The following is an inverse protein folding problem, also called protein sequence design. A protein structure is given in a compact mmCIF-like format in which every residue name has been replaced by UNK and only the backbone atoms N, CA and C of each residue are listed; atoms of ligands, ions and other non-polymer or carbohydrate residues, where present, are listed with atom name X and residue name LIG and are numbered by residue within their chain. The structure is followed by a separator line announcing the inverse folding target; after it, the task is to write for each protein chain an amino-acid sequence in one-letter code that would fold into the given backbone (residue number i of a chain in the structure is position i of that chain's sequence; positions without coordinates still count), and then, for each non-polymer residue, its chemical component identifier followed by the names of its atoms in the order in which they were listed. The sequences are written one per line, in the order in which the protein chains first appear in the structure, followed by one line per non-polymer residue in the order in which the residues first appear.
data_IF_097462410443
#
_entry.id   IF_097462410443
#
_cell.length_a   1.000
_cell.length_b   1.000
_cell.length_c   1.000
_cell.angle_alpha   90.00
_cell.angle_beta   90.00
_cell.angle_gamma   90.00
#
_symmetry.space_group_name_H-M   'P 1'
#
loop_
_entity.id
_entity.type
_entity.pdbx_description
1 polymer ?
#
# COMPACT_ATOMS: atom_id res chain seq x y z
N UNK A 1 -1.77 -11.24 12.88
CA UNK A 1 -0.86 -10.17 12.33
C UNK A 1 0.79 -10.77 13.53
N UNK A 2 0.88 -10.91 14.48
CA UNK A 2 2.03 -11.04 14.77
C UNK A 2 2.87 -12.23 14.29
N UNK A 3 2.08 -13.02 13.48
CA UNK A 3 2.52 -14.27 13.10
C UNK A 3 3.56 -13.41 11.51
N UNK A 4 2.42 -12.76 11.23
CA UNK A 4 3.24 -11.97 9.83
C UNK A 4 4.54 -11.17 9.78
N UNK A 5 4.65 -10.52 11.24
CA UNK A 5 5.83 -9.81 11.31
C UNK A 5 7.06 -10.87 12.02
N UNK A 6 6.83 -11.72 12.66
CA UNK A 6 7.86 -12.74 12.63
C UNK A 6 7.82 -13.49 10.92
N UNK A 7 7.23 -13.89 9.90
CA UNK A 7 7.35 -14.36 8.69
C UNK A 7 8.62 -13.19 8.35
N UNK A 8 7.78 -11.78 7.96
CA UNK A 8 8.81 -10.81 7.95
C UNK A 8 10.08 -11.23 8.04
N UNK A 9 10.30 -10.98 9.82
CA UNK A 9 11.48 -11.03 10.18
C UNK A 9 12.95 -12.36 9.73
N UNK A 10 11.86 -12.93 9.95
CA UNK A 10 12.41 -14.40 9.20
C UNK A 10 12.70 -14.73 7.93
N UNK A 11 12.28 -13.55 6.91
CA UNK A 11 12.46 -13.74 5.86
C UNK A 11 12.79 -12.40 4.73
N UNK A 12 13.56 -11.86 5.68
CA UNK A 12 14.10 -10.38 5.38
C UNK A 12 15.39 -10.70 4.29
N UNK A 13 14.94 -9.94 3.09
CA UNK A 13 16.27 -10.11 1.90
C UNK A 13 17.82 -9.70 1.83
N UNK A 14 18.51 -10.90 1.52
CA UNK A 14 19.91 -10.86 2.20
C UNK A 14 20.33 -11.29 0.66
N UNK A 15 21.74 -10.54 0.71
CA UNK A 15 23.25 -11.62 -0.24
C UNK A 15 24.12 -12.24 0.40
N UNK A 16 24.53 -12.25 -0.09
CA UNK A 16 26.32 -13.17 0.25
C UNK A 16 27.19 -11.79 -0.63
N UNK A 17 27.60 -10.96 0.62
CA UNK A 17 28.39 -9.54 -0.24
C UNK A 17 29.59 -9.20 1.18
N UNK A 18 30.29 -8.55 0.14
CA UNK A 18 31.37 -8.06 0.97
C UNK A 18 30.93 -5.94 1.85
N UNK A 19 29.66 -5.96 1.00
CA UNK A 19 29.16 -4.57 0.87
C UNK A 19 29.10 -4.16 2.20
N UNK A 20 29.75 -3.24 3.05
CA UNK A 20 29.52 -3.19 4.76
C UNK A 20 27.63 -2.71 4.89
N UNK A 21 26.79 -2.12 3.82
CA UNK A 21 25.56 -1.97 4.76
C UNK A 21 24.16 -2.38 3.81
N UNK A 22 24.58 -3.08 2.30
CA UNK A 22 23.68 -3.74 1.74
C UNK A 22 22.69 -4.63 2.02
N UNK A 23 22.80 -5.43 3.26
CA UNK A 23 22.02 -6.05 3.62
C UNK A 23 21.03 -4.95 4.32
N UNK A 24 21.86 -4.42 5.45
CA UNK A 24 21.36 -3.62 6.59
C UNK A 24 20.39 -2.27 5.52
N UNK A 25 20.67 -1.85 4.25
CA UNK A 25 19.77 -1.31 3.41
C UNK A 25 18.76 -1.87 3.08
N UNK A 26 18.76 -3.10 2.13
CA UNK A 26 17.35 -3.85 2.29
C UNK A 26 16.22 -4.23 3.43
N UNK A 27 17.20 -4.20 4.54
CA UNK A 27 16.03 -4.77 5.75
C UNK A 27 15.75 -3.59 6.79
N UNK A 28 16.42 -2.20 6.59
CA UNK A 28 16.02 -1.33 7.58
C UNK A 28 14.74 -0.49 7.59
N UNK A 29 14.32 -0.24 6.15
CA UNK A 29 13.02 0.43 6.12
C UNK A 29 11.44 -0.66 5.97
N UNK A 30 11.92 -2.23 5.95
CA UNK A 30 10.90 -3.17 6.22
C UNK A 30 10.84 -3.40 7.69
N UNK A 31 11.67 -3.22 8.50
CA UNK A 31 11.70 -3.40 10.03
C UNK A 31 11.33 -2.42 10.72
N UNK A 32 10.82 -1.17 9.96
CA UNK A 32 11.23 0.11 10.70
C UNK A 32 9.58 0.60 10.91
N UNK A 33 8.60 -0.63 10.46
CA UNK A 33 7.01 -0.62 11.37
C UNK A 33 6.25 -0.13 10.30
N UNK A 34 4.60 -0.13 10.79
CA UNK A 34 4.21 -0.15 9.44
C UNK A 34 2.51 -0.91 9.54
N UNK A 35 1.45 -0.06 9.34
CA UNK A 35 0.54 -0.35 9.78
C UNK A 35 0.44 -2.07 9.31
N UNK A 36 0.74 -2.37 8.18
CA UNK A 36 0.80 -4.05 7.12
C UNK A 36 -0.40 -4.26 6.55
N UNK A 37 -1.19 -2.91 6.14
CA UNK A 37 -2.74 -2.79 5.93
C UNK A 37 -3.08 -3.55 4.57
N UNK A 38 -2.11 -3.40 3.55
CA UNK A 38 -1.67 -4.38 1.98
C UNK A 38 -1.71 -6.14 2.80
N UNK A 39 -0.75 -6.22 3.31
CA UNK A 39 -0.51 -7.85 3.93
C UNK A 39 -1.84 -8.13 4.99
N UNK A 40 -2.29 -7.51 5.65
CA UNK A 40 -3.97 -7.92 6.17
C UNK A 40 -4.45 -7.79 5.56
N UNK A 41 -4.67 -7.44 4.57
CA UNK A 41 -6.55 -7.32 3.62
C UNK A 41 -6.30 -8.46 2.67
N UNK A 42 -5.09 -9.17 2.15
CA UNK A 42 -4.61 -9.75 1.33
C UNK A 42 -4.75 -11.59 2.88
N UNK A 43 -4.11 -11.30 3.82
CA UNK A 43 -4.26 -12.45 4.77
C UNK A 43 -5.83 -12.55 5.17
N UNK A 44 -6.36 -11.83 5.25
CA UNK A 44 -7.71 -11.60 5.66
C UNK A 44 -8.71 -12.28 5.23
N UNK A 45 -8.94 -12.41 3.46
CA UNK A 45 -9.42 -13.23 2.85
C UNK A 45 -9.02 -14.65 2.63
N UNK A 46 -7.64 -15.11 2.84
CA UNK A 46 -7.35 -16.62 2.76
C UNK A 46 -7.67 -16.96 4.38
N UNK A 47 -7.71 -16.12 5.60
CA UNK A 47 -8.38 -16.62 6.70
C UNK A 47 -9.68 -16.98 6.58
N UNK A 48 -10.42 -16.17 5.84
CA UNK A 48 -11.73 -16.35 5.60
C UNK A 48 -12.32 -17.46 4.84
N UNK A 49 -11.83 -18.13 3.98
CA UNK A 49 -11.94 -19.13 3.53
C UNK A 49 -10.80 -20.32 3.28
N UNK A 50 -9.87 -20.21 3.69
CA UNK A 50 -8.87 -21.52 3.50
C UNK A 50 -8.03 -21.21 4.70
N UNK A 51 -8.15 -21.41 5.86
CA UNK A 51 -7.12 -21.11 6.58
C UNK A 51 -5.66 -21.74 6.58
N UNK A 52 -5.90 -23.02 5.92
CA UNK A 52 -4.56 -23.77 5.41
C UNK A 52 -3.82 -23.19 4.86
N UNK A 53 -4.04 -22.01 3.69
CA UNK A 53 -3.37 -21.32 2.58
C UNK A 53 -2.77 -20.48 3.60
N UNK A 54 -2.85 -19.76 4.92
CA UNK A 54 -2.61 -18.85 5.46
C UNK A 54 -0.91 -19.07 5.42
N UNK A 55 -0.03 -19.70 5.87
CA UNK A 55 1.31 -20.06 5.59
C UNK A 55 1.57 -19.44 4.46
N UNK A 56 1.74 -20.42 3.27
CA UNK A 56 1.71 -20.04 2.12
C UNK A 56 1.18 -18.43 1.34
N UNK A 57 0.05 -18.56 2.07
CA UNK A 57 -0.10 -17.11 1.24
C UNK A 57 0.87 -15.85 2.13
N UNK A 58 1.28 -16.19 3.04
CA UNK A 58 2.81 -15.52 4.03
C UNK A 58 3.74 -14.57 2.68
N UNK A 59 3.59 -15.43 1.57
CA UNK A 59 5.14 -15.36 0.98
C UNK A 59 4.35 -13.82 0.00
N UNK A 60 2.83 -14.21 -0.40
CA UNK A 60 2.71 -13.34 -1.24
C UNK A 60 1.52 -12.13 -1.07
N UNK A 61 1.84 -12.11 0.61
CA UNK A 61 1.69 -10.57 1.66
C UNK A 61 3.19 -10.09 1.47
N UNK A 62 4.26 -10.91 1.84
CA UNK A 62 5.70 -10.37 1.68
C UNK A 62 5.86 -9.31 0.79
N UNK A 63 5.81 -10.35 -0.50
CA UNK A 63 5.77 -9.25 -1.80
C UNK A 63 5.18 -8.49 -2.21
N UNK A 64 4.28 -8.35 -1.50
CA UNK A 64 2.90 -6.71 -1.57
C UNK A 64 3.82 -6.09 -0.67
N UNK A 65 4.10 -6.14 0.65
CA UNK A 65 5.33 -5.31 1.74
C UNK A 65 6.39 -5.13 0.85
N UNK A 66 7.50 -5.52 0.27
CA UNK A 66 8.47 -5.58 0.00
C UNK A 66 8.42 -4.32 -1.51
N UNK A 67 7.21 -4.77 -2.25
CA UNK A 67 7.10 -4.14 -4.02
C UNK A 67 6.41 -2.83 -3.11
N UNK A 68 5.39 -2.36 -1.86
CA UNK A 68 5.15 -1.53 -1.11
C UNK A 68 6.72 -0.35 -0.42
N UNK A 69 7.08 -1.48 0.07
CA UNK A 69 8.39 -0.78 0.56
C UNK A 69 9.67 -0.16 -0.28
N UNK A 70 9.56 -0.89 -1.56
CA UNK A 70 10.54 0.04 -2.89
C UNK A 70 9.94 1.45 -2.93
N UNK A 71 8.52 1.72 -3.30
CA UNK A 71 8.58 2.54 -3.56
C UNK A 71 8.51 3.86 -2.57
N UNK A 72 8.25 2.99 -1.54
CA UNK A 72 8.10 3.97 0.33
C UNK A 72 10.15 5.04 -0.05
N UNK A 73 10.85 3.89 -0.56
CA UNK A 73 12.47 4.46 -0.50
C UNK A 73 12.55 5.31 -1.32
N UNK A 74 12.06 4.60 -2.82
CA UNK A 74 12.10 5.73 -4.02
C UNK A 74 11.61 7.34 -4.30
N UNK A 75 10.27 6.97 -3.02
CA UNK A 75 9.41 8.20 -3.01
C UNK A 75 10.26 9.44 -2.18
N UNK A 76 10.84 8.77 -1.31
CA UNK A 76 11.80 9.56 -0.21
C UNK A 76 13.51 10.15 -0.44
N UNK A 77 13.83 9.63 -2.15
CA UNK A 77 14.94 9.96 -2.89
C UNK A 77 14.63 11.78 -3.16
N UNK A 78 15.75 12.56 -3.36
CA UNK A 78 15.64 13.84 -2.89
C UNK A 78 15.48 14.60 -4.49
N UNK A 79 15.28 13.64 -5.49
CA UNK A 79 14.62 13.63 -6.80
C UNK A 79 13.22 13.44 -6.97
N UNK A 80 12.39 13.11 -5.69
CA UNK A 80 11.06 13.34 -5.65
C UNK A 80 10.84 13.89 -4.42
N UNK A 81 10.81 13.13 -3.16
CA UNK A 81 9.69 13.91 -2.01
C UNK A 81 10.97 14.67 -1.61
N UNK A 82 12.28 14.37 -1.24
CA UNK A 82 13.53 15.05 -0.91
C UNK A 82 13.20 14.71 0.67
N UNK A 83 12.47 13.81 1.20
CA UNK A 83 12.36 13.36 2.57
C UNK A 83 13.61 12.86 3.48
N UNK A 84 14.09 13.61 4.16
CA UNK A 84 14.72 13.27 5.62
C UNK A 84 14.25 12.29 6.35
N UNK A 85 12.87 12.12 6.88
CA UNK A 85 12.45 11.15 7.72
C UNK A 85 11.02 10.34 7.45
N UNK A 86 11.07 9.50 7.68
CA UNK A 86 10.00 8.43 7.05
C UNK A 86 9.44 7.41 8.80
N UNK A 87 8.44 7.66 9.07
CA UNK A 87 7.51 6.92 10.36
C UNK A 87 8.65 7.04 11.52
N UNK A 88 9.42 8.84 11.33
CA UNK A 88 10.26 8.80 12.81
C UNK A 88 11.63 8.78 12.72
N UNK A 89 11.85 7.62 11.76
CA UNK A 89 13.18 7.29 11.09
C UNK A 89 13.82 7.73 9.84
N UNK A 90 15.29 8.54 9.90
CA UNK A 90 16.05 8.67 8.76
C UNK A 90 15.86 7.77 7.65
N UNK A 91 15.41 8.48 6.33
CA UNK A 91 15.44 7.80 5.01
C UNK A 91 16.92 7.42 4.53
N UNK A 92 16.63 6.37 3.52
CA UNK A 92 17.65 5.37 3.24
C UNK A 92 19.02 6.60 2.69
N UNK A 93 18.19 6.96 1.64
CA UNK A 93 19.33 8.25 1.22
C UNK A 93 19.78 8.58 2.12
N UNK A 94 19.10 9.09 3.33
CA UNK A 94 20.34 10.20 4.06
C UNK A 94 21.45 9.33 5.07
N UNK A 95 20.93 8.14 5.23
CA UNK A 95 21.97 6.98 6.23
C UNK A 95 22.86 6.59 5.15
N UNK A 96 22.41 6.42 3.66
CA UNK A 96 23.77 4.99 2.76
C UNK A 96 24.06 6.25 1.62
N UNK A 97 23.31 7.45 1.43
CA UNK A 97 23.53 7.99 0.06
C UNK A 97 22.20 7.43 -1.21
N UNK A 98 22.24 8.41 -2.24
CA UNK A 98 20.97 8.26 -3.10
C UNK A 98 21.54 6.72 -3.97
N UNK A 99 22.42 6.32 -4.79
CA UNK A 99 22.73 5.24 -5.44
C UNK A 99 23.07 3.64 -4.41
N UNK A 100 22.90 3.41 -3.22
CA UNK A 100 22.11 2.42 -2.53
C UNK A 100 21.03 2.60 -2.42
N UNK A 101 20.16 3.66 -2.24
CA UNK A 101 19.00 3.53 -1.55
C UNK A 101 17.86 3.48 -2.95
N UNK A 102 18.53 3.62 -4.34
CA UNK A 102 17.57 3.78 -5.60
C UNK A 102 17.93 1.78 -5.84
N UNK A 103 18.89 1.26 -5.55
CA UNK A 103 19.55 0.12 -5.85
C UNK A 103 18.82 -0.83 -4.91
N UNK A 104 18.73 -0.39 -3.66
CA UNK A 104 17.63 -1.37 -2.55
C UNK A 104 16.47 -1.32 -2.84
N UNK A 105 15.88 -0.27 -3.17
CA UNK A 105 14.38 -0.10 -3.95
C UNK A 105 14.16 -0.97 -5.21
N UNK A 106 15.13 -0.85 -6.18
CA UNK A 106 15.33 -2.24 -7.69
C UNK A 106 15.21 -3.72 -6.81
N UNK A 107 16.27 -3.50 -5.94
CA UNK A 107 16.20 -5.12 -5.08
C UNK A 107 15.07 -5.29 -4.95
N UNK A 108 14.68 -4.65 -3.77
CA UNK A 108 12.85 -4.91 -3.28
C UNK A 108 12.07 -5.32 -4.14
N UNK A 109 11.59 -4.01 -5.30
CA UNK A 109 10.78 -4.37 -6.89
C UNK A 109 11.25 -5.99 -7.31
N UNK A 110 12.16 -6.05 -7.50
CA UNK A 110 12.70 -7.59 -8.28
C UNK A 110 12.41 -8.45 -7.45
N UNK A 111 12.93 -8.25 -6.09
CA UNK A 111 12.58 -9.79 -5.10
C UNK A 111 11.08 -10.37 -5.07
N UNK A 112 10.33 -9.04 -5.05
CA UNK A 112 9.22 -9.43 -4.62
C UNK A 112 8.37 -10.49 -5.50
N UNK A 113 8.65 -10.11 -7.20
CA UNK A 113 8.56 -11.17 -7.78
C UNK A 113 9.31 -12.27 -8.26
N UNK A 114 10.24 -12.12 -7.66
CA UNK A 114 11.18 -13.89 -7.24
C UNK A 114 10.38 -14.62 -6.29
N UNK A 115 9.95 -13.62 -4.91
CA UNK A 115 8.81 -14.16 -4.06
C UNK A 115 7.52 -15.23 -4.58
N UNK A 116 7.46 -14.43 -5.34
CA UNK A 116 5.95 -14.84 -6.00
C UNK A 116 6.13 -16.04 -6.91
N UNK A 117 7.02 -16.36 -7.58
CA UNK A 117 6.95 -17.00 -8.38
C UNK A 117 7.99 -18.58 -8.02
N UNK A 118 8.51 -18.19 -6.84
CA UNK A 118 9.09 -19.08 -5.42
C UNK A 118 8.14 -19.91 -4.96
N UNK A 119 6.87 -18.90 -4.01
CA UNK A 119 5.92 -19.24 -3.46
C UNK A 119 5.63 -20.50 -3.46
N UNK A 120 5.05 -21.50 -1.85
CA UNK A 120 4.38 -22.56 -2.04
C UNK A 120 2.54 -22.91 -2.48
N UNK A 121 2.72 -21.94 -3.34
CA UNK A 121 1.05 -22.18 -4.20
C UNK A 121 1.34 -22.53 -5.47
N UNK A 122 0.12 -22.93 -5.67
CA UNK A 122 -0.19 -23.54 -7.47
C UNK A 122 0.73 -22.76 -8.67
N UNK A 123 1.33 -23.68 -9.33
CA UNK A 123 2.01 -22.46 -10.90
C UNK A 123 0.69 -21.77 -11.16
N UNK A 124 -0.64 -21.77 -11.40
CA UNK A 124 -1.37 -20.79 -12.41
C UNK A 124 -1.68 -19.88 -11.54
N UNK A 125 -1.53 -20.00 -9.78
CA UNK A 125 -1.78 -19.26 -8.76
C UNK A 125 -0.47 -18.15 -8.90
N UNK A 126 0.34 -18.41 -8.93
CA UNK A 126 1.82 -17.56 -9.13
C UNK A 126 2.03 -17.22 -9.71
N UNK A 127 1.85 -17.59 -11.14
CA UNK A 127 1.03 -16.31 -12.54
C UNK A 127 0.44 -15.71 -12.29
N UNK A 128 -0.52 -15.81 -11.86
CA UNK A 128 -1.64 -14.72 -11.51
C UNK A 128 -1.42 -13.69 -10.49
N UNK A 129 -0.69 -14.27 -9.56
CA UNK A 129 -0.22 -13.44 -8.52
C UNK A 129 1.24 -12.62 -8.61
N UNK A 130 1.82 -13.20 -9.52
CA UNK A 130 2.45 -12.21 -10.72
C UNK A 130 2.07 -10.90 -11.26
N UNK A 131 1.30 -11.56 -12.63
CA UNK A 131 0.52 -10.83 -13.49
C UNK A 131 -0.30 -9.41 -12.42
N UNK A 132 -0.91 -10.01 -11.56
CA UNK A 132 -1.65 -8.58 -10.98
C UNK A 132 -0.65 -7.47 -9.90
N UNK A 133 0.10 -8.07 -9.12
CA UNK A 133 1.49 -7.13 -8.92
C UNK A 133 1.91 -6.18 -9.54
N UNK A 134 2.24 -6.99 -11.14
CA UNK A 134 2.69 -6.04 -12.33
C UNK A 134 1.87 -5.57 -12.58
N UNK A 135 0.60 -5.17 -13.26
CA UNK A 135 -0.31 -4.47 -13.65
C UNK A 135 -1.00 -3.47 -12.62
N UNK A 136 -0.97 -3.48 -11.61
CA UNK A 136 -1.59 -2.42 -10.61
C UNK A 136 0.17 -1.60 -9.79
N UNK A 137 1.15 -2.40 -9.56
CA UNK A 137 2.20 -1.22 -9.57
C UNK A 137 2.98 -1.20 -10.30
N UNK A 138 3.10 -1.52 -12.05
CA UNK A 138 3.83 -0.99 -12.76
C UNK A 138 3.09 0.19 -13.80
N UNK A 139 3.40 0.14 -15.71
CA UNK A 139 3.50 1.14 -16.43
C UNK A 139 1.49 1.36 -16.48
N UNK A 140 0.85 0.75 -15.57
CA UNK A 140 -0.74 1.51 -15.43
C UNK A 140 -1.17 1.25 -13.91
N UNK A 141 -0.48 1.62 -13.01
CA UNK A 141 -0.62 1.33 -11.71
C UNK A 141 0.03 2.20 -10.75
N UNK A 142 0.32 1.68 -9.60
CA UNK A 142 1.34 3.04 -8.57
C UNK A 142 2.06 3.39 -9.72
N UNK A 143 3.27 3.30 -10.54
CA UNK A 143 4.52 3.76 -10.99
C UNK A 143 3.78 5.22 -11.93
N UNK A 144 2.72 4.84 -12.75
CA UNK A 144 1.58 5.69 -13.36
C UNK A 144 1.69 6.97 -12.31
N UNK A 145 0.64 6.63 -11.63
CA UNK A 145 0.56 7.60 -10.35
C UNK A 145 1.37 8.51 -10.14
N UNK A 146 2.67 7.79 -9.21
CA UNK A 146 4.03 8.62 -8.71
C UNK A 146 4.11 9.59 -10.27
N UNK A 147 4.33 8.97 -11.50
CA UNK A 147 4.70 10.30 -12.78
C UNK A 147 3.69 11.27 -12.64
N UNK A 148 2.33 10.87 -12.68
CA UNK A 148 1.42 12.15 -12.54
C UNK A 148 1.43 13.08 -11.14
N UNK A 149 1.99 12.25 -10.54
CA UNK A 149 2.00 13.27 -8.85
C UNK A 149 3.19 14.21 -8.94
N UNK A 150 4.49 13.64 -9.55
CA UNK A 150 5.49 14.68 -9.49
C UNK A 150 5.21 15.51 -10.88
N UNK A 151 4.96 14.74 -11.69
CA UNK A 151 4.63 16.23 -13.15
C UNK A 151 3.86 17.33 -12.31
N UNK A 152 2.49 17.07 -12.04
CA UNK A 152 1.72 18.22 -11.73
C UNK A 152 1.86 18.60 -10.24
N UNK A 153 3.06 18.25 -9.42
CA UNK A 153 2.63 18.78 -8.21
C UNK A 153 2.55 20.31 -8.38
N UNK A 154 3.10 21.42 -8.70
CA UNK A 154 3.32 22.62 -8.48
C UNK A 154 2.45 23.05 -10.12
N UNK A 155 1.61 22.05 -10.50
CA UNK A 155 0.49 22.54 -11.42
C UNK A 155 -1.20 22.04 -10.85
N UNK A 156 -2.12 22.99 -10.81
CA UNK A 156 -3.70 22.48 -10.51
C UNK A 156 -4.18 21.40 -11.32
N UNK A 157 -4.44 20.39 -10.56
CA UNK A 157 -5.58 19.60 -11.06
C UNK A 157 -6.81 19.88 -10.81
N UNK A 158 -7.70 18.99 -11.60
CA UNK A 158 -9.18 18.36 -11.70
C UNK A 158 -9.54 17.86 -10.84
N UNK A 159 -10.87 17.99 -9.71
CA UNK A 159 -11.30 16.59 -8.94
C UNK A 159 -10.76 15.58 -9.56
N UNK A 160 -11.57 15.07 -10.64
CA UNK A 160 -11.21 13.84 -11.82
C UNK A 160 -9.98 13.50 -12.03
N UNK A 161 -8.66 14.22 -11.96
CA UNK A 161 -7.91 13.96 -12.48
C UNK A 161 -6.98 13.79 -11.00
N UNK A 162 -7.12 14.15 -9.83
CA UNK A 162 -6.73 13.86 -8.54
C UNK A 162 -7.03 12.42 -7.89
N UNK A 163 -8.47 12.09 -8.45
CA UNK A 163 -9.19 11.02 -8.23
C UNK A 163 -8.16 10.14 -8.89
N UNK A 164 -7.95 10.12 -10.27
CA UNK A 164 -7.00 9.07 -11.65
C UNK A 164 -5.83 8.97 -10.96
N UNK A 165 -5.02 10.01 -10.64
CA UNK A 165 -3.82 10.35 -9.62
C UNK A 165 -3.99 8.81 -8.57
N UNK A 166 -4.48 9.46 -7.45
CA UNK A 166 -4.74 8.67 -6.09
C UNK A 166 -5.15 7.25 -6.45
N UNK A 167 -5.96 7.08 -7.55
CA UNK A 167 -6.73 5.50 -7.91
C UNK A 167 -5.47 4.99 -8.38
N UNK A 168 -4.35 5.79 -9.11
CA UNK A 168 -2.79 4.82 -9.29
C UNK A 168 -2.21 4.42 -8.79
N UNK A 169 -1.75 5.80 -7.70
CA UNK A 169 -0.52 5.72 -6.87
C UNK A 169 -0.94 4.78 -5.36
N UNK A 170 -2.29 4.71 -4.98
CA UNK A 170 -2.72 4.18 -3.57
C UNK A 170 -3.42 3.04 -4.10
N UNK A 171 -4.74 3.55 -4.35
CA UNK A 171 -5.96 2.63 -4.56
C UNK A 171 -6.00 1.25 -5.30
N UNK A 172 -4.78 1.02 -5.86
CA UNK A 172 -4.85 0.01 -7.09
C UNK A 172 -3.76 -0.92 -6.47
N UNK A 173 -2.66 -0.75 -5.32
CA UNK A 173 -2.19 -1.65 -5.00
C UNK A 173 -2.88 -2.16 -3.79
N UNK A 174 -3.77 -1.48 -3.14
CA UNK A 174 -4.56 -1.65 -2.03
C UNK A 174 -5.65 -2.79 -2.79
N UNK A 175 -6.18 -2.59 -3.78
CA UNK A 175 -7.71 -3.19 -4.27
C UNK A 175 -6.66 -4.54 -4.75
N UNK A 176 -5.20 -5.06 -5.52
CA UNK A 176 -4.64 -5.58 -5.73
C UNK A 176 -4.41 -6.77 -4.36
N UNK A 177 -3.98 -6.25 -3.14
CA UNK A 177 -4.18 -7.40 -2.02
C UNK A 177 -5.32 -8.29 -2.10
N UNK A 178 -6.61 -7.45 -1.82
CA UNK A 178 -8.04 -8.52 -1.85
C UNK A 178 -7.82 -9.17 -3.11
N UNK A 179 -7.70 -8.79 -4.27
CA UNK A 179 -7.20 -9.47 -5.47
C UNK A 179 -6.89 -10.59 -5.42
N UNK A 180 -5.21 -10.60 -4.75
CA UNK A 180 -4.45 -11.85 -4.57
C UNK A 180 -5.06 -12.32 -3.62
N UNK A 181 -5.60 -12.31 -2.52
CA UNK A 181 -6.26 -13.17 -1.96
C UNK A 181 -6.59 -13.95 -2.26
N UNK A 182 -8.11 -13.21 -2.84
CA UNK A 182 -9.15 -14.33 -3.73
C UNK A 182 -8.41 -14.46 -4.86
N UNK A 183 -7.57 -15.27 -5.06
CA UNK A 183 -7.34 -15.33 -6.28
C UNK A 183 -6.20 -17.04 -5.36
N UNK A 184 -5.55 -16.70 -4.68
CA UNK A 184 -5.12 -18.13 -3.91
C UNK A 184 -6.12 -19.01 -3.13
N UNK A 185 -7.15 -18.27 -3.12
CA UNK A 185 -8.76 -18.86 -2.32
C UNK A 185 -9.78 -19.56 -3.50
N UNK A 186 -8.84 -19.04 -4.61
CA UNK A 186 -9.95 -19.61 -6.05
C UNK A 186 -11.24 -19.15 -5.85
N UNK A 187 -11.61 -17.93 -5.54
CA UNK A 187 -12.71 -17.32 -5.66
C UNK A 187 -13.13 -17.20 -7.42
N UNK A 188 -14.50 -17.21 -7.66
CA UNK A 188 -14.64 -17.09 -8.69
C UNK A 188 -14.76 -15.34 -9.06
N UNK A 189 -14.12 -15.22 -10.97
CA UNK A 189 -13.85 -14.08 -11.21
C UNK A 189 -14.66 -12.58 -10.85
N UNK A 190 -16.42 -13.06 -10.15
CA UNK A 190 -16.97 -12.10 -10.38
C UNK A 190 -16.73 -11.38 -8.65
N UNK A 191 -16.68 -12.45 -7.92
CA UNK A 191 -16.26 -12.05 -6.51
C UNK A 191 -14.90 -11.51 -6.56
N UNK A 192 -13.71 -11.80 -7.21
CA UNK A 192 -12.83 -11.21 -7.68
C UNK A 192 -12.99 -9.79 -7.63
N UNK A 193 -13.41 -9.50 -9.04
CA UNK A 193 -13.56 -7.98 -9.21
C UNK A 193 -14.63 -7.31 -8.25
N UNK A 194 -15.22 -7.68 -7.77
CA UNK A 194 -16.32 -6.95 -6.60
C UNK A 194 -15.12 -6.42 -5.77
N UNK A 195 -14.62 -7.77 -4.93
CA UNK A 195 -13.24 -7.28 -3.76
C UNK A 195 -12.26 -6.30 -4.29
N UNK A 196 -11.98 -6.45 -6.05
CA UNK A 196 -10.98 -5.57 -6.53
C UNK A 196 -11.59 -4.27 -6.45
N UNK A 197 -12.75 -3.57 -6.92
CA UNK A 197 -13.59 -2.32 -6.98
C UNK A 197 -13.72 -2.05 -5.65
N UNK A 198 -14.00 -2.70 -4.73
CA UNK A 198 -14.15 -2.32 -3.44
C UNK A 198 -12.63 -1.98 -3.38
N UNK A 199 -11.52 -2.59 -3.12
CA UNK A 199 -10.01 -1.79 -2.82
C UNK A 199 -10.09 -0.92 -3.70
N UNK A 200 -10.72 -0.49 -4.57
CA UNK A 200 -10.46 1.00 -5.76
C UNK A 200 -10.91 2.19 -4.42
N UNK A 201 -11.92 1.71 -4.09
CA UNK A 201 -12.64 2.75 -3.53
C UNK A 201 -12.11 2.99 -1.56
N UNK A 202 -12.26 1.73 -1.37
CA UNK A 202 -10.89 2.08 0.23
C UNK A 202 -9.74 2.37 0.06
N UNK A 203 -9.25 2.35 -1.24
CA UNK A 203 -7.75 3.07 -1.70
C UNK A 203 -8.26 4.52 -1.88
N UNK A 204 -9.09 4.78 -2.45
CA UNK A 204 -9.29 6.29 -2.65
C UNK A 204 -9.70 6.81 -0.74
N UNK A 205 -10.68 6.53 -0.28
CA UNK A 205 -10.88 6.88 1.00
C UNK A 205 -9.78 6.68 1.66
N UNK A 206 -9.16 5.93 2.07
CA UNK A 206 -7.41 5.79 2.45
C UNK A 206 -6.82 7.06 2.76
N UNK A 207 -6.79 7.97 0.89
CA UNK A 207 -6.00 9.02 0.38
C UNK A 207 -6.58 10.11 1.27
N UNK A 208 -8.03 10.20 0.83
CA UNK A 208 -8.75 11.65 1.19
C UNK A 208 -8.41 11.83 2.71
N UNK A 209 -8.84 10.48 3.73
CA UNK A 209 -8.07 10.92 4.85
C UNK A 209 -6.70 11.32 5.81
N UNK A 210 -5.90 10.43 4.35
CA UNK A 210 -4.56 11.42 4.96
C UNK A 210 -4.68 12.68 4.34
N UNK A 211 -5.29 13.02 3.57
CA UNK A 211 -5.31 14.35 3.21
C UNK A 211 -5.57 15.16 4.43
N UNK A 212 -6.53 14.23 4.88
CA UNK A 212 -7.60 15.42 5.81
C UNK A 212 -6.59 15.47 7.33
N UNK A 213 -5.90 14.18 7.40
CA UNK A 213 -5.06 13.95 8.73
C UNK A 213 -3.78 15.08 8.62
N UNK A 214 -3.26 14.89 7.45
CA UNK A 214 -1.88 15.58 7.15
C UNK A 214 -2.17 17.18 7.05
N UNK A 215 -3.17 17.77 7.03
CA UNK A 215 -4.51 19.17 7.58
C UNK A 215 -4.40 19.42 9.04
N UNK A 216 -4.79 18.45 9.59
CA UNK A 216 -5.07 18.84 10.98
C UNK A 216 -4.85 18.35 11.97
N UNK A 217 -3.91 17.39 11.70
CA UNK A 217 -2.82 17.07 12.83
C UNK A 217 -1.78 17.56 12.98
N UNK A 218 -0.84 17.78 14.27
CA UNK A 218 0.60 18.77 14.39
C UNK A 218 1.47 17.64 13.90
N UNK A 219 2.70 18.13 13.82
CA UNK A 219 3.81 17.25 12.90
C UNK A 219 4.34 16.11 14.52
N UNK A 220 4.27 16.81 15.57
CA UNK A 220 4.24 15.72 16.70
C UNK A 220 3.61 14.18 16.46
N UNK A 221 1.83 14.37 16.27
CA UNK A 221 0.98 13.76 16.24
C UNK A 221 1.25 12.51 14.67
N UNK A 222 1.65 13.62 14.03
CA UNK A 222 1.48 12.92 12.83
C UNK A 222 3.09 12.09 12.26
N UNK A 223 4.18 12.33 13.25
CA UNK A 223 5.48 11.43 13.19
C UNK A 223 6.19 12.04 11.88
N UNK A 224 6.14 12.95 11.14
CA UNK A 224 6.36 13.62 9.84
C UNK A 224 6.09 15.11 9.97
N UNK A 225 7.14 15.41 9.07
CA UNK A 225 6.36 17.33 8.98
C UNK A 225 5.25 16.94 8.39
N UNK A 226 4.64 18.22 8.80
CA UNK A 226 2.98 18.89 8.29
C UNK A 226 2.72 20.14 7.62
N UNK A 227 1.69 20.24 6.70
CA UNK A 227 1.51 20.96 6.20
C UNK A 227 2.16 21.25 5.01
N UNK A 228 2.88 20.77 4.65
CA UNK A 228 3.93 20.47 2.84
C UNK A 228 2.73 20.93 2.02
N UNK A 229 1.87 20.22 1.96
CA UNK A 229 1.16 20.17 1.03
C UNK A 229 -0.15 20.82 0.52
N UNK A 230 0.28 22.44 0.88
CA UNK A 230 -0.40 23.63 0.31
C UNK A 230 0.16 24.14 -1.46
N UNK A 231 1.06 23.44 -1.55
CA UNK A 231 1.07 23.64 -2.83
C UNK A 231 0.83 22.11 -3.98
N UNK A 232 0.76 21.36 -2.90
CA UNK A 232 0.14 19.42 -4.03
C UNK A 232 -1.19 19.93 -4.42
N UNK A 233 -1.66 18.87 -5.01
CA UNK A 233 -2.92 18.58 -5.50
C UNK A 233 -3.41 17.49 -4.54
N UNK A 234 -4.27 18.09 -3.15
CA UNK A 234 -5.01 17.22 -2.57
C UNK A 234 -6.60 17.12 -2.69
N UNK A 235 -7.04 16.53 -1.74
CA UNK A 235 -8.42 16.58 -1.88
C UNK A 235 -8.95 17.53 -0.95
N UNK A 236 -8.13 17.83 0.00
CA UNK A 236 -8.33 19.20 0.90
C UNK A 236 -8.24 20.53 0.26
N UNK A 237 -6.87 20.53 -0.52
CA UNK A 237 -6.70 21.88 -1.15
C UNK A 237 -7.80 22.44 -2.10
N UNK A 238 -8.24 21.10 -2.94
CA UNK A 238 -9.44 21.20 -3.97
C UNK A 238 -10.76 21.45 -3.25
N UNK A 239 -11.05 20.31 -2.42
CA UNK A 239 -12.60 20.85 -1.85
C UNK A 239 -12.62 22.07 -0.65
N UNK A 240 -11.69 22.25 0.03
CA UNK A 240 -11.83 22.57 1.50
C UNK A 240 -11.67 21.69 2.08
N UNK A 241 -11.16 21.75 3.77
CA UNK A 241 -11.03 20.81 4.68
C UNK A 241 -13.10 19.78 5.02
N UNK A 242 -13.97 20.96 5.18
CA UNK A 242 -15.11 20.89 5.36
C UNK A 242 -15.55 19.58 4.07
N UNK A 243 -15.28 19.82 2.59
CA UNK A 243 -15.43 19.42 1.25
C UNK A 243 -14.79 17.83 1.18
N UNK A 244 -13.49 18.13 1.75
CA UNK A 244 -13.11 16.57 1.77
C UNK A 244 -13.27 15.55 3.07
N UNK A 245 -14.15 16.27 3.69
CA UNK A 245 -15.16 15.71 5.27
C UNK A 245 -15.54 14.72 4.74
N UNK A 246 -16.87 15.83 3.85
CA UNK A 246 -18.19 15.31 3.29
C UNK A 246 -18.06 14.41 2.31
N UNK A 247 -16.22 14.28 1.14
CA UNK A 247 -16.47 13.39 0.30
C UNK A 247 -16.06 12.40 1.13
N UNK A 248 -15.04 12.45 2.34
CA UNK A 248 -14.86 11.15 2.65
C UNK A 248 -16.06 10.60 3.46
N UNK A 249 -16.62 10.84 4.34
CA UNK A 249 -17.99 10.34 4.77
C UNK A 249 -19.11 9.73 3.68
N UNK A 250 -19.46 10.35 2.45
CA UNK A 250 -19.61 9.79 1.62
C UNK A 250 -19.04 8.24 0.96
N UNK A 251 -17.73 8.16 0.89
CA UNK A 251 -16.93 7.24 0.43
C UNK A 251 -17.33 6.14 1.77
N UNK A 252 -16.53 6.58 3.25
CA UNK A 252 -16.97 5.38 4.00
C UNK A 252 -18.77 4.79 4.14
N UNK A 253 -19.58 5.17 3.77
CA UNK A 253 -20.95 5.08 3.86
C UNK A 253 -21.08 4.37 2.83
N UNK A 254 -20.90 4.56 1.58
CA UNK A 254 -20.98 3.50 0.29
C UNK A 254 -20.58 2.22 0.40
N UNK A 255 -18.38 2.70 1.23
CA UNK A 255 -18.08 1.42 1.19
C UNK A 255 -18.80 0.45 2.28
N UNK A 256 -19.05 0.78 4.03
CA UNK A 256 -19.67 -0.15 4.47
C UNK A 256 -20.94 -0.71 4.20
N UNK A 257 -21.73 0.48 3.28
CA UNK A 257 -23.16 -0.73 2.56
C UNK A 257 -22.64 -1.81 1.66
N UNK A 258 -21.84 -1.71 0.83
CA UNK A 258 -20.77 -2.44 -0.12
C UNK A 258 -20.16 -3.90 0.58
N UNK A 259 -19.87 -2.99 2.35
CA UNK A 259 -18.73 -4.54 2.99
C UNK A 259 -20.11 -5.50 3.26
N UNK A 260 -21.18 -4.73 3.90
CA UNK A 260 -22.54 -5.54 4.43
C UNK A 260 -22.75 -6.37 3.47
N UNK A 261 -22.77 -6.44 1.98
CA UNK A 261 -23.08 -7.00 0.77
C UNK A 261 -22.59 -8.45 0.55
N UNK A 262 -21.06 -8.45 1.10
CA UNK A 262 -20.21 -9.48 0.96
C UNK A 262 -20.82 -11.11 2.02
N UNK A 263 -20.13 -11.82 1.75
CA UNK A 263 -21.03 -12.93 2.37
C UNK A 263 -20.25 -12.56 3.84
N UNK A 264 -19.95 -13.44 5.12
CA UNK A 264 -19.79 -13.63 6.45
C UNK A 264 -18.71 -14.07 6.69
N UNK A 265 -18.10 -14.71 5.90
CA UNK A 265 -16.35 -15.59 6.28
C UNK A 265 -15.73 -13.74 5.96
N UNK A 266 -15.88 -12.86 4.42
CA UNK A 266 -15.02 -12.03 4.12
C UNK A 266 -15.48 -10.78 5.24
N UNK A 267 -16.83 -11.03 5.83
CA UNK A 267 -16.94 -9.56 6.83
C UNK A 267 -16.32 -9.80 8.17
N UNK A 268 -16.60 -11.01 8.38
CA UNK A 268 -15.87 -11.68 9.64
C UNK A 268 -14.64 -11.21 9.76
N UNK A 269 -13.46 -11.52 8.69
CA UNK A 269 -12.29 -11.46 8.75
C UNK A 269 -11.41 -10.08 8.98
N UNK A 270 -12.60 -9.14 7.74
CA UNK A 270 -12.21 -8.03 7.93
C UNK A 270 -13.07 -6.71 8.54
N UNK A 271 -13.68 -7.15 9.47
CA UNK A 271 -14.66 -6.65 10.40
C UNK A 271 -13.50 -5.24 11.23
N UNK A 272 -12.52 -5.95 11.81
CA UNK A 272 -11.49 -5.06 12.50
C UNK A 272 -11.28 -3.77 11.69
N UNK A 273 -10.51 -4.38 10.34
CA UNK A 273 -9.74 -3.55 9.26
C UNK A 273 -11.12 -2.62 9.60
N UNK A 274 -12.06 -2.72 9.05
CA UNK A 274 -13.15 -1.54 8.30
C UNK A 274 -13.56 -1.05 9.68
N UNK A 275 -13.59 -1.81 10.46
CA UNK A 275 -14.00 -0.55 12.11
C UNK A 275 -12.80 0.52 12.01
N UNK A 276 -11.75 -0.03 12.02
CA UNK A 276 -10.42 1.16 11.99
C UNK A 276 -10.00 2.22 11.15
N UNK A 277 -10.71 1.63 9.68
CA UNK A 277 -10.01 2.21 8.72
C UNK A 277 -11.35 3.15 7.91
N UNK A 278 -12.65 2.77 8.00
CA UNK A 278 -13.72 3.30 7.03
C UNK A 278 -13.97 4.60 8.05
N UNK A 279 -13.99 5.45 9.06
CA UNK A 279 -14.58 6.59 9.82
C UNK A 279 -13.32 7.16 10.33
N UNK A 280 -12.23 6.75 9.90
CA UNK A 280 -11.05 7.26 11.02
C UNK A 280 -10.63 9.28 10.87
N UNK A 281 -11.12 9.73 10.06
CA UNK A 281 -11.35 10.90 9.39
C UNK A 281 -11.82 12.09 10.58
N UNK A 282 -13.26 10.96 11.24
CA UNK A 282 -13.93 11.53 12.13
C UNK A 282 -13.41 11.92 13.41
N UNK A 283 -12.26 11.17 13.79
CA UNK A 283 -11.72 11.09 15.25
C UNK A 283 -10.17 12.29 14.88
#
# INVERSE_FOLDING_TARGET
MQDFETFLADHLPRAETFHPHYNDALASMLVGGGKRFRPRLLLGIVEAYEPLLVESAMHAALALELFHTYSLIHDDLPAMDDADLRRGHPTLHTRYGDALAILAGDALNTHAFEILAESPLRSDVRIELVRILARNGGTGGMVLGQAIDLHFEKRPLKLEQVIELHRNKTAKLIAASLEMGAVIVGLERESRKALYDFGIELGLLFQVQDDILDATQSPEEAGKPTGHDGDKNSFVTLLGLEGARAYADGLAESLEERFGSFDAPIREALEGLMRDYLFRHRD
#
